data_IF_584035721919
#
_entry.id   IF_584035721919
#
_cell.length_a   1.000
_cell.length_b   1.000
_cell.length_c   1.000
_cell.angle_alpha   90.00
_cell.angle_beta   90.00
_cell.angle_gamma   90.00
#
_symmetry.space_group_name_H-M   'P 1'
#
loop_
_entity.id
_entity.type
_entity.pdbx_description
1 polymer ?
#
# COMPACT_ATOMS: atom_id res chain seq x y z
N UNK A 1 20.87 12.22 8.86
CA UNK A 1 19.09 11.37 8.92
C UNK A 1 18.80 12.09 7.39
N UNK A 2 18.77 13.69 7.55
CA UNK A 2 18.03 13.98 6.56
C UNK A 2 18.04 13.28 5.03
N UNK A 3 19.07 12.82 4.26
CA UNK A 3 19.04 12.28 3.11
C UNK A 3 18.91 10.48 3.69
N UNK A 4 18.99 10.11 4.30
CA UNK A 4 18.35 8.22 4.45
C UNK A 4 16.92 8.79 4.33
N UNK A 5 16.01 9.81 4.88
CA UNK A 5 14.97 10.04 5.02
C UNK A 5 14.35 9.96 3.54
N UNK A 6 14.84 11.01 2.69
CA UNK A 6 14.92 11.70 1.13
C UNK A 6 14.61 10.45 0.86
N UNK A 7 16.12 9.23 0.49
CA UNK A 7 15.91 8.05 -0.06
C UNK A 7 15.46 7.10 0.00
N UNK A 8 14.44 7.27 1.42
CA UNK A 8 13.11 6.16 2.30
C UNK A 8 11.95 6.69 0.95
N UNK A 9 12.11 8.29 1.08
CA UNK A 9 10.73 8.43 0.50
C UNK A 9 10.57 8.28 -1.15
N UNK A 10 11.89 8.63 -1.56
CA UNK A 10 11.46 8.74 -3.01
C UNK A 10 11.91 6.80 -3.55
N UNK A 11 12.18 5.89 -2.31
CA UNK A 11 12.24 4.60 -2.78
C UNK A 11 10.46 4.09 -2.63
N UNK A 12 10.02 4.91 -1.44
CA UNK A 12 8.52 4.45 -1.03
C UNK A 12 7.61 5.02 -1.80
N UNK A 13 7.65 6.27 -2.14
CA UNK A 13 7.09 7.08 -3.55
C UNK A 13 6.63 6.36 -4.62
N UNK A 14 8.11 5.94 -4.97
CA UNK A 14 7.98 5.26 -6.49
C UNK A 14 7.76 3.68 -6.56
N UNK A 15 7.52 2.61 -5.71
CA UNK A 15 7.24 1.54 -4.91
C UNK A 15 5.35 2.04 -5.14
N UNK A 16 4.64 2.83 -4.64
CA UNK A 16 3.46 2.92 -4.25
C UNK A 16 2.88 3.66 -5.70
N UNK A 17 3.36 4.63 -6.17
CA UNK A 17 3.32 4.48 -7.75
C UNK A 17 3.22 3.71 -8.68
N UNK A 18 4.00 2.40 -8.48
CA UNK A 18 4.27 1.36 -9.57
C UNK A 18 2.70 0.35 -8.70
N UNK A 19 2.67 -0.09 -7.32
CA UNK A 19 1.78 -0.39 -6.86
C UNK A 19 0.22 -0.51 -7.24
N UNK A 20 0.22 1.43 -7.30
CA UNK A 20 -1.24 2.29 -7.70
C UNK A 20 -1.55 1.80 -9.53
N UNK A 21 -0.69 1.94 -9.99
CA UNK A 21 -0.30 2.01 -11.80
C UNK A 21 -0.75 0.72 -11.82
N UNK A 22 -0.37 -0.02 -11.07
CA UNK A 22 -0.92 -1.64 -11.08
C UNK A 22 -2.34 -2.40 -11.13
N UNK A 23 -2.78 -1.35 -10.24
CA UNK A 23 -4.88 -1.60 -10.37
C UNK A 23 -5.20 -0.97 -11.68
N UNK A 24 -4.42 -0.16 -12.20
CA UNK A 24 -5.32 0.07 -13.63
C UNK A 24 -4.84 -0.69 -14.72
N UNK A 25 -3.60 -1.78 -14.44
CA UNK A 25 -2.89 -2.13 -15.89
C UNK A 25 -3.45 -3.19 -15.73
N UNK A 26 -3.79 -4.41 -14.28
CA UNK A 26 -4.12 -5.28 -14.01
C UNK A 26 -5.22 -5.33 -12.95
N UNK A 27 -6.34 -5.30 -13.14
CA UNK A 27 -7.53 -5.32 -12.08
C UNK A 27 -7.57 -6.29 -11.32
N UNK A 28 -8.25 -6.91 -12.52
CA UNK A 28 -8.50 -8.76 -12.36
C UNK A 28 -7.54 -9.20 -11.16
N UNK A 29 -6.23 -8.70 -11.23
CA UNK A 29 -5.15 -9.34 -10.12
C UNK A 29 -5.58 -9.41 -8.73
N UNK A 30 -6.68 -8.30 -8.37
CA UNK A 30 -6.99 -7.76 -6.96
C UNK A 30 -8.01 -8.00 -6.26
N UNK A 31 -9.09 -8.66 -7.54
CA UNK A 31 -10.69 -9.57 -6.98
C UNK A 31 -10.74 -10.01 -6.28
N UNK A 32 -9.52 -10.79 -5.78
CA UNK A 32 -9.74 -12.00 -4.52
C UNK A 32 -9.74 -11.31 -3.27
N UNK A 33 -8.86 -9.52 -2.70
CA UNK A 33 -8.91 -9.48 -1.94
C UNK A 33 -10.55 -8.26 -1.92
N UNK A 34 -11.32 -8.49 -2.93
CA UNK A 34 -12.53 -7.10 -2.69
C UNK A 34 -13.58 -8.32 -2.50
N UNK A 35 -14.52 -8.12 -1.27
CA UNK A 35 -16.08 -8.80 -0.74
C UNK A 35 -16.98 -9.00 -2.49
N UNK A 36 -17.33 -10.21 -2.73
CA UNK A 36 -18.49 -10.05 -3.55
C UNK A 36 -19.63 -8.79 -3.65
N UNK A 37 -19.95 -8.56 -2.42
CA UNK A 37 -21.08 -7.31 -2.67
C UNK A 37 -20.63 -5.84 -3.43
N UNK A 38 -19.40 -5.80 -3.08
CA UNK A 38 -18.65 -4.51 -3.45
C UNK A 38 -18.42 -4.38 -5.20
N UNK A 39 -18.63 -3.54 -6.19
CA UNK A 39 -18.11 -3.18 -7.27
C UNK A 39 -16.61 -3.27 -7.70
N UNK A 40 -16.23 -4.67 -7.72
CA UNK A 40 -14.96 -4.91 -7.69
C UNK A 40 -14.15 -3.39 -8.36
N UNK A 41 -14.22 -3.88 -9.68
CA UNK A 41 -13.88 -2.48 -10.60
C UNK A 41 -13.41 -1.21 -9.80
N UNK A 42 -14.31 -0.32 -9.65
CA UNK A 42 -14.62 0.71 -8.93
C UNK A 42 -13.75 0.98 -7.55
N UNK A 43 -13.77 -0.23 -6.21
CA UNK A 43 -13.35 -0.34 -5.44
C UNK A 43 -11.61 -0.56 -5.70
N UNK A 44 -11.45 -1.32 -6.45
CA UNK A 44 -9.77 -1.47 -7.02
C UNK A 44 -9.47 -0.45 -7.68
N UNK A 45 -9.91 0.41 -8.72
CA UNK A 45 -9.76 2.15 -9.03
C UNK A 45 -9.54 3.05 -8.18
N UNK A 46 -9.95 2.94 -6.92
CA UNK A 46 -9.84 3.69 -5.70
C UNK A 46 -8.87 3.42 -5.09
N UNK A 47 -8.64 2.03 -4.81
CA UNK A 47 -7.60 2.13 -3.87
C UNK A 47 -5.91 2.09 -5.10
N UNK A 48 -5.94 1.86 -6.17
CA UNK A 48 -5.09 1.94 -6.65
C UNK A 48 -4.81 3.96 -7.10
N UNK A 49 -5.74 4.70 -7.21
CA UNK A 49 -5.73 6.03 -6.95
C UNK A 49 -5.28 6.65 -5.87
N UNK A 50 -5.68 6.02 -4.50
CA UNK A 50 -5.54 6.58 -3.82
C UNK A 50 -3.55 6.29 -2.97
N UNK A 51 -2.79 5.23 -3.11
CA UNK A 51 -1.49 4.21 -3.28
C UNK A 51 -0.46 5.16 -4.47
N UNK A 52 -1.49 6.10 -5.67
CA UNK A 52 -0.80 6.58 -6.52
C UNK A 52 -0.71 7.81 -6.02
N UNK A 53 -1.52 8.51 -6.17
CA UNK A 53 -1.39 10.05 -5.35
C UNK A 53 -0.85 10.36 -3.96
N UNK A 54 -0.85 8.83 -3.02
CA UNK A 54 0.03 8.65 -1.82
C UNK A 54 1.68 8.96 -2.27
N UNK A 55 2.08 7.93 -2.95
CA UNK A 55 3.10 7.85 -3.85
C UNK A 55 3.93 8.79 -3.99
N UNK A 56 2.60 9.60 -4.74
CA UNK A 56 3.23 11.23 -5.73
C UNK A 56 3.44 11.85 -4.43
N UNK A 57 2.66 11.89 -3.74
CA UNK A 57 2.57 13.05 -2.61
C UNK A 57 4.21 12.84 -1.36
N UNK A 58 4.50 11.76 -1.67
CA UNK A 58 5.75 11.62 -0.72
C UNK A 58 7.18 12.23 -1.56
N UNK A 59 7.25 12.15 -2.65
CA UNK A 59 7.91 12.78 -3.42
C UNK A 59 8.31 14.80 -2.98
N UNK A 60 7.00 14.81 -2.68
CA UNK A 60 7.30 16.37 -2.17
C UNK A 60 7.18 17.26 -1.05
N UNK A 61 8.32 17.82 -0.26
CA UNK A 61 8.35 18.15 0.89
C UNK A 61 7.32 18.21 1.65
N UNK A 62 6.56 19.25 0.73
CA UNK A 62 4.98 20.10 1.54
C UNK A 62 3.84 19.28 1.53
N UNK A 63 4.30 17.48 1.13
CA UNK A 63 2.98 16.92 0.98
C UNK A 63 3.33 15.69 1.90
N UNK A 64 4.40 15.52 1.88
CA UNK A 64 5.36 13.92 2.60
C UNK A 64 4.38 13.62 3.82
N UNK A 65 4.24 14.53 5.06
CA UNK A 65 3.90 14.25 6.31
C UNK A 65 2.70 13.60 6.30
N UNK A 66 1.89 14.55 5.34
CA UNK A 66 0.45 14.38 4.95
C UNK A 66 0.14 12.93 4.38
N UNK A 67 1.09 12.72 3.32
CA UNK A 67 1.03 11.46 2.55
C UNK A 67 1.54 10.22 3.48
N UNK A 68 2.67 10.13 4.01
CA UNK A 68 3.06 9.29 5.38
C UNK A 68 1.31 9.33 6.12
N UNK A 69 0.70 9.83 6.65
CA UNK A 69 -0.18 9.84 7.42
C UNK A 69 -1.10 8.78 6.74
N UNK A 70 -1.92 9.27 5.21
CA UNK A 70 -2.48 9.01 4.03
C UNK A 70 -1.93 7.15 4.30
N UNK A 71 -0.92 7.11 3.64
CA UNK A 71 -0.38 5.48 3.38
C UNK A 71 -0.36 4.51 5.08
N UNK A 72 -0.60 5.10 6.24
CA UNK A 72 -0.63 4.63 7.23
C UNK A 72 -2.13 3.67 7.19
N UNK A 73 -3.35 5.45 7.32
CA UNK A 73 -4.43 4.70 7.64
C UNK A 73 -4.70 4.02 6.56
N UNK A 74 -4.25 4.25 5.01
CA UNK A 74 -4.55 2.92 4.08
C UNK A 74 -4.58 1.53 4.43
N UNK A 75 -3.04 1.45 5.00
CA UNK A 75 -2.60 0.31 5.19
C UNK A 75 -3.33 -0.59 6.61
N UNK A 76 -3.63 0.61 7.47
CA UNK A 76 -4.66 -0.01 8.42
C UNK A 76 -6.26 -0.55 7.98
N UNK A 77 -6.68 -0.01 6.87
CA UNK A 77 -7.60 -0.23 6.33
C UNK A 77 -7.90 -1.27 5.39
N UNK A 78 -6.32 -1.84 5.01
CA UNK A 78 -6.38 -3.07 4.73
C UNK A 78 -5.24 -4.15 5.25
N UNK A 79 -5.50 -3.94 6.22
CA UNK A 79 -4.60 -4.92 7.38
C UNK A 79 -5.60 -5.90 7.40
N UNK A 80 -6.86 -5.74 7.61
CA UNK A 80 -8.11 -7.16 8.11
C UNK A 80 -8.09 -8.14 6.57
N UNK A 81 -7.47 -6.93 5.37
CA UNK A 81 -7.74 -7.75 3.97
C UNK A 81 -6.72 -9.02 4.18
N UNK A 82 -5.50 -8.52 4.60
CA UNK A 82 -4.05 -9.04 4.32
C UNK A 82 -4.16 -10.18 5.32
N UNK A 83 -4.67 -10.18 6.81
CA UNK A 83 -4.34 -11.09 7.53
C UNK A 83 -5.72 -12.54 6.92
N UNK A 84 -7.22 -11.93 6.84
CA UNK A 84 -7.99 -12.55 6.20
C UNK A 84 -7.68 -13.78 5.18
N UNK A 85 -6.94 -13.14 3.82
CA UNK A 85 -5.95 -13.28 2.89
C UNK A 85 -5.23 -14.55 2.95
N UNK A 86 -4.32 -13.89 4.53
CA UNK A 86 -3.53 -15.15 5.61
C UNK A 86 -3.99 -16.30 6.08
N UNK A 87 -5.57 -16.63 6.11
CA UNK A 87 -5.42 -17.32 6.64
C UNK A 87 -6.61 -18.53 5.93
N UNK A 88 -6.96 -18.16 4.47
CA UNK A 88 -7.01 -19.32 3.04
C UNK A 88 -6.14 -20.11 2.92
N UNK A 89 -6.52 -21.38 3.15
CA UNK A 89 -5.68 -22.10 1.86
C UNK A 89 -5.51 -21.75 0.94
N UNK A 90 -5.81 -21.15 0.32
CA UNK A 90 -5.47 -20.29 -1.29
C UNK A 90 -5.85 -19.18 -0.80
N UNK A 91 -4.48 -18.47 -1.17
CA UNK A 91 -4.41 -16.68 -1.18
C UNK A 91 -4.81 -16.10 -2.37
N UNK A 92 -5.68 -14.78 -2.12
CA UNK A 92 -6.32 -14.10 -3.23
C UNK A 92 -4.87 -13.89 -4.03
N UNK A 93 -4.06 -13.75 -3.78
CA UNK A 93 -2.91 -12.67 -4.56
C UNK A 93 -1.46 -13.88 -3.78
N UNK A 94 -0.63 -14.32 -5.13
CA UNK A 94 0.33 -15.17 -5.14
C UNK A 94 0.43 -16.53 -3.83
N UNK A 95 1.20 -17.02 -3.78
CA UNK A 95 0.88 -18.22 -2.31
C UNK A 95 1.12 -18.18 -1.20
N UNK A 96 1.05 -19.42 -0.54
CA UNK A 96 0.49 -19.08 1.21
C UNK A 96 1.89 -18.62 1.27
N UNK A 97 2.96 -18.59 1.01
CA UNK A 97 4.23 -18.30 1.53
C UNK A 97 4.78 -16.77 1.41
N UNK A 98 4.18 -16.04 -0.03
CA UNK A 98 3.96 -14.79 -0.73
C UNK A 98 2.73 -14.06 0.85
N UNK A 99 1.91 -14.80 1.05
CA UNK A 99 0.88 -14.04 1.79
C UNK A 99 1.35 -14.25 3.32
N UNK A 100 2.21 -14.96 4.20
CA UNK A 100 3.27 -15.08 5.27
C UNK A 100 3.75 -13.75 5.18
N UNK A 101 4.67 -13.72 4.05
CA UNK A 101 5.42 -12.15 4.10
C UNK A 101 4.52 -11.08 4.11
N UNK A 102 3.73 -11.01 2.81
CA UNK A 102 3.20 -9.85 3.16
C UNK A 102 2.79 -9.23 4.33
N UNK A 103 2.18 -9.77 5.83
CA UNK A 103 1.68 -9.32 6.52
C UNK A 103 2.75 -8.89 7.50
N UNK A 104 4.04 -9.71 7.34
CA UNK A 104 5.09 -8.54 8.39
C UNK A 104 5.90 -7.11 7.34
N UNK A 105 5.58 -7.52 6.18
CA UNK A 105 6.07 -6.54 5.11
C UNK A 105 5.46 -5.09 5.19
N UNK A 106 4.05 -5.39 5.51
CA UNK A 106 3.33 -4.48 6.01
C UNK A 106 3.61 -3.13 7.33
N UNK A 107 3.98 -3.91 8.54
CA UNK A 107 4.14 -3.80 9.63
C UNK A 107 5.72 -3.02 9.52
N UNK A 108 6.50 -2.97 8.59
CA UNK A 108 7.72 -2.74 8.09
C UNK A 108 7.31 -1.47 7.36
N UNK A 109 6.17 -1.87 6.51
CA UNK A 109 6.10 0.08 5.70
C UNK A 109 5.43 0.84 6.57
N UNK A 110 4.53 0.21 7.67
CA UNK A 110 3.70 1.00 8.35
C UNK A 110 4.88 2.05 9.47
N UNK A 111 6.30 1.63 9.22
CA UNK A 111 7.08 1.88 10.42
C UNK A 111 7.98 3.15 9.43
N UNK A 112 7.88 2.67 8.29
CA UNK A 112 8.86 3.42 7.51
C UNK A 112 8.14 4.62 7.15
N UNK A 113 6.81 4.37 7.30
CA UNK A 113 5.47 5.71 6.90
C UNK A 113 6.03 6.89 8.04
N UNK A 114 5.49 5.74 9.19
CA UNK A 114 6.27 6.70 10.35
C UNK A 114 7.77 7.31 10.87
N UNK A 115 8.45 7.09 10.18
CA UNK A 115 9.72 7.66 10.51
C UNK A 115 9.54 8.94 9.59
N UNK A 116 8.94 8.86 8.37
CA UNK A 116 8.66 9.60 7.18
C UNK A 116 7.89 10.60 7.94
N UNK A 117 6.87 10.41 8.62
CA UNK A 117 6.22 11.09 9.38
C UNK A 117 6.93 12.24 10.61
N UNK A 118 7.94 11.36 11.27
CA UNK A 118 8.72 12.20 12.34
C UNK A 118 9.50 13.00 11.46
N UNK A 119 10.21 12.93 10.66
CA UNK A 119 11.00 13.23 10.04
C UNK A 119 10.63 14.31 8.86
N UNK A 120 9.63 15.04 8.24
CA UNK A 120 8.95 15.57 7.60
C UNK A 120 7.84 16.86 8.10
#
# INVERSE_FOLDING_TARGET
METFILVIRIIFGLFLIYAGVMHFIKPKFFNGFIPKPLPKLTVNYIAGFLEMAIGIGLLFNQTAKNSAIGFFILMLIFLPLHIWDLTKEKPAIGSKKLAIIRLPLQFVLLYAAYLIYLHS
#
